data_IF_712848964038
#
_entry.id   IF_712848964038
#
_cell.length_a   1.000
_cell.length_b   1.000
_cell.length_c   1.000
_cell.angle_alpha   90.00
_cell.angle_beta   90.00
_cell.angle_gamma   90.00
#
_symmetry.space_group_name_H-M   'P 1'
#
loop_
_entity.id
_entity.type
_entity.pdbx_description
1 polymer ?
#
# COMPACT_ATOMS: atom_id res chain seq x y z
N UNK A 1 7.47 -4.44 -6.14
CA UNK A 1 8.41 -3.41 -6.02
C UNK A 1 8.69 -2.71 -7.03
N UNK A 2 8.87 -3.75 -8.64
CA UNK A 2 8.91 -3.38 -9.66
C UNK A 2 10.75 -3.21 -10.31
N UNK A 3 11.20 -3.55 -9.12
CA UNK A 3 13.36 -3.55 -9.24
C UNK A 3 13.35 -4.84 -9.76
N UNK A 4 13.86 -5.24 -11.24
CA UNK A 4 14.43 -6.49 -11.42
C UNK A 4 15.17 -6.96 -10.65
N UNK A 5 15.19 -8.12 -9.84
CA UNK A 5 16.33 -9.15 -9.50
C UNK A 5 16.41 -8.16 -8.42
N UNK A 6 15.99 -7.50 -7.63
CA UNK A 6 16.46 -6.97 -6.05
C UNK A 6 15.87 -8.21 -5.21
N UNK A 7 17.27 -8.02 -4.70
CA UNK A 7 17.32 -9.32 -3.46
C UNK A 7 18.27 -8.25 -2.49
N UNK A 8 17.63 -8.22 -1.04
CA UNK A 8 18.46 -7.40 -0.36
C UNK A 8 20.02 -7.68 0.31
N UNK A 9 20.73 -7.09 0.11
CA UNK A 9 22.22 -7.62 0.96
C UNK A 9 22.32 -8.28 2.12
N UNK A 10 21.37 -8.08 3.03
CA UNK A 10 21.30 -8.90 4.14
C UNK A 10 19.49 -8.79 4.53
N UNK A 11 19.39 -10.35 4.58
CA UNK A 11 17.73 -10.31 4.84
C UNK A 11 17.55 -10.56 6.76
N UNK A 12 18.45 -10.24 7.17
CA UNK A 12 18.81 -9.95 8.65
C UNK A 12 18.63 -8.59 9.04
N UNK A 13 18.74 -7.81 8.36
CA UNK A 13 18.93 -6.28 8.01
C UNK A 13 17.20 -5.59 9.18
N UNK A 14 16.60 -6.01 9.44
CA UNK A 14 15.01 -5.27 9.67
C UNK A 14 14.44 -6.11 11.01
N UNK A 15 14.54 -6.14 12.01
CA UNK A 15 13.41 -6.63 13.33
C UNK A 15 11.87 -7.18 12.59
N UNK A 16 11.56 -7.69 12.76
CA UNK A 16 10.58 -8.77 12.83
C UNK A 16 9.62 -9.25 14.32
N UNK A 17 8.52 -8.52 13.90
CA UNK A 17 7.97 -8.37 15.56
C UNK A 17 6.58 -9.01 15.12
N UNK A 18 6.31 -9.98 16.84
CA UNK A 18 5.18 -10.53 16.71
C UNK A 18 4.03 -9.71 16.16
N UNK A 19 2.57 -9.74 16.35
CA UNK A 19 1.53 -8.97 16.45
C UNK A 19 1.63 -8.48 18.05
N UNK A 20 2.28 -8.90 19.08
CA UNK A 20 2.41 -8.72 20.39
C UNK A 20 3.24 -7.67 20.55
N UNK A 21 4.12 -8.23 19.94
CA UNK A 21 5.80 -7.44 20.28
C UNK A 21 5.75 -5.72 19.69
N UNK A 22 5.12 -5.88 18.12
CA UNK A 22 4.74 -5.14 17.37
C UNK A 22 3.78 -4.12 17.94
N UNK A 23 2.38 -4.33 18.92
CA UNK A 23 1.79 -3.27 19.85
C UNK A 23 2.30 -3.11 20.45
N UNK A 24 3.02 -3.87 21.93
CA UNK A 24 3.74 -3.18 22.95
C UNK A 24 4.89 -1.92 22.54
N UNK A 25 5.94 -2.47 21.30
CA UNK A 25 6.48 -1.15 20.45
C UNK A 25 6.17 0.23 20.18
N UNK A 26 4.55 -0.24 19.64
CA UNK A 26 4.10 0.96 19.27
C UNK A 26 3.72 2.21 20.67
N UNK A 27 3.74 1.06 21.63
CA UNK A 27 3.39 1.84 23.16
C UNK A 27 4.88 2.24 23.73
N UNK A 28 5.77 1.94 23.92
CA UNK A 28 7.05 1.76 24.35
C UNK A 28 7.74 2.70 23.48
N UNK A 29 7.72 2.80 22.16
CA UNK A 29 8.72 3.77 21.59
C UNK A 29 7.78 4.73 21.04
N UNK A 30 7.12 5.82 21.36
CA UNK A 30 6.00 6.73 20.71
C UNK A 30 6.34 7.27 20.23
N UNK A 31 7.47 7.63 19.69
CA UNK A 31 8.32 8.86 18.75
C UNK A 31 8.53 7.77 17.29
N UNK A 32 8.63 6.26 17.44
CA UNK A 32 8.57 5.63 15.77
C UNK A 32 7.49 5.83 15.14
N UNK A 33 7.79 6.32 13.96
CA UNK A 33 7.27 6.58 12.65
C UNK A 33 6.68 5.35 12.30
N UNK A 34 5.12 4.98 12.78
CA UNK A 34 4.17 4.08 11.61
C UNK A 34 4.17 4.29 10.32
N UNK A 35 4.85 3.17 9.41
CA UNK A 35 4.69 3.43 8.06
C UNK A 35 4.04 2.36 7.10
N UNK A 36 2.44 2.66 6.74
CA UNK A 36 1.65 1.81 5.64
C UNK A 36 2.65 1.65 4.67
N UNK A 37 2.76 0.45 4.22
CA UNK A 37 3.53 0.19 3.21
C UNK A 37 2.81 -0.67 1.84
N UNK A 38 1.04 -0.11 1.83
CA UNK A 38 0.48 -0.71 0.93
C UNK A 38 -0.17 0.64 -0.11
N UNK A 39 -1.07 0.42 -1.00
CA UNK A 39 -1.19 0.87 -1.99
C UNK A 39 -2.43 2.29 -1.44
N UNK A 40 -2.38 3.71 -1.47
CA UNK A 40 -3.12 4.49 -0.63
C UNK A 40 -4.63 3.94 -0.57
N UNK A 41 -4.98 2.92 -1.92
CA UNK A 41 -6.77 2.53 -1.72
C UNK A 41 -6.36 1.99 -0.40
N UNK A 42 -5.91 1.34 -0.27
CA UNK A 42 -6.45 0.28 1.06
C UNK A 42 -5.86 0.78 2.71
N UNK A 43 -4.99 2.17 2.04
CA UNK A 43 -4.77 2.68 3.30
C UNK A 43 -5.39 3.75 3.66
N UNK A 44 -6.88 3.89 2.72
CA UNK A 44 -8.13 4.81 3.35
C UNK A 44 -9.14 4.30 3.93
N UNK A 45 -9.23 3.04 3.98
CA UNK A 45 -10.29 1.95 4.70
C UNK A 45 -9.82 1.65 5.80
N UNK A 46 -8.46 1.76 6.23
CA UNK A 46 -7.94 1.29 7.62
C UNK A 46 -6.68 1.87 7.50
N UNK A 47 -6.27 1.77 9.10
CA UNK A 47 -4.90 2.33 9.22
C UNK A 47 -4.98 1.93 10.55
N UNK A 48 -2.90 1.82 10.89
CA UNK A 48 -2.73 2.25 12.32
C UNK A 48 -2.63 3.18 13.04
N UNK A 49 -3.19 3.38 14.40
CA UNK A 49 -3.30 5.06 15.19
C UNK A 49 -1.61 4.59 15.96
N UNK A 50 -1.05 6.11 16.21
CA UNK A 50 0.32 5.74 16.95
C UNK A 50 -0.76 6.14 18.65
N UNK A 51 -0.60 5.27 19.76
CA UNK A 51 -1.31 5.24 20.72
C UNK A 51 -0.77 6.43 21.68
N UNK A 52 0.10 6.81 21.18
CA UNK A 52 0.39 8.22 22.52
C UNK A 52 -0.30 9.52 21.74
N UNK A 53 0.00 9.59 20.75
CA UNK A 53 -0.15 10.47 19.48
C UNK A 53 -1.91 10.89 19.23
N UNK A 54 -1.97 9.74 18.91
CA UNK A 54 -3.79 9.38 18.29
C UNK A 54 -3.47 9.71 17.01
N UNK A 55 -2.18 10.10 16.40
CA UNK A 55 -1.65 10.14 14.90
C UNK A 55 -2.08 9.09 14.42
N UNK A 56 -2.53 8.87 12.80
CA UNK A 56 -2.72 7.76 12.52
C UNK A 56 -1.26 7.70 11.53
N UNK A 57 -0.97 6.90 10.99
CA UNK A 57 0.29 6.06 10.29
C UNK A 57 0.67 7.24 9.56
N UNK A 58 2.17 6.97 8.79
CA UNK A 58 2.34 8.08 7.53
C UNK A 58 1.57 6.76 6.15
N UNK A 59 0.28 7.19 5.65
CA UNK A 59 0.34 6.21 4.45
C UNK A 59 0.59 7.34 3.21
N UNK A 60 1.98 6.51 2.61
CA UNK A 60 2.10 6.61 1.13
C UNK A 60 1.15 6.91 0.31
N UNK A 61 1.08 7.89 -0.49
CA UNK A 61 -0.04 8.62 -1.66
C UNK A 61 0.70 7.36 -2.74
N UNK A 62 1.01 6.53 -2.50
CA UNK A 62 1.39 5.33 -4.18
C UNK A 62 0.39 4.77 -4.23
N UNK A 63 0.58 4.57 -5.63
CA UNK A 63 -0.56 3.91 -6.14
C UNK A 63 -0.47 2.57 -6.78
N UNK A 64 0.85 2.41 -6.34
CA UNK A 64 1.45 0.71 -6.91
C UNK A 64 2.77 0.76 -6.11
N UNK A 65 2.62 -0.82 -5.35
CA UNK A 65 3.80 -0.53 -4.86
C UNK A 65 5.31 -0.90 -5.72
N UNK A 66 4.99 -0.90 -6.91
CA UNK A 66 6.13 -0.23 -7.94
C UNK A 66 6.85 0.78 -7.90
N UNK A 67 6.23 2.09 -7.00
CA UNK A 67 6.32 3.50 -6.90
C UNK A 67 7.10 3.62 -5.47
N UNK A 68 6.91 2.17 -4.97
CA UNK A 68 7.83 2.49 -3.47
C UNK A 68 9.21 2.73 -3.71
N UNK A 69 9.79 2.00 -4.25
CA UNK A 69 11.67 2.36 -4.49
C UNK A 69 11.81 4.15 -4.14
N UNK A 70 11.17 4.86 -5.39
CA UNK A 70 11.36 5.93 -5.37
C UNK A 70 10.52 7.08 -4.37
N UNK A 71 9.17 6.74 -3.76
CA UNK A 71 8.93 6.76 -3.03
C UNK A 71 10.05 7.26 -1.79
N UNK A 72 10.72 5.76 -1.61
CA UNK A 72 12.02 5.88 -0.52
C UNK A 72 13.04 6.94 -0.57
N UNK A 73 13.24 6.74 -1.92
CA UNK A 73 14.44 7.97 -2.13
C UNK A 73 13.84 9.49 -2.14
N UNK A 74 13.16 9.37 -2.52
CA UNK A 74 12.92 11.14 -2.45
C UNK A 74 12.41 11.53 -0.85
N UNK A 75 11.65 10.81 -0.04
CA UNK A 75 10.55 10.70 1.03
C UNK A 75 11.53 10.42 2.04
N UNK A 76 12.07 9.24 2.31
CA UNK A 76 12.97 8.55 3.38
C UNK A 76 14.21 8.56 3.55
N UNK A 77 14.98 9.10 2.16
CA UNK A 77 15.94 9.53 1.96
C UNK A 77 16.48 10.76 2.22
N UNK A 78 15.40 11.81 1.81
CA UNK A 78 16.24 13.69 1.94
C UNK A 78 15.12 13.45 2.96
N UNK A 79 15.72 14.40 3.73
CA UNK A 79 15.23 15.54 4.87
C UNK A 79 15.28 17.07 3.98
N UNK A 80 14.51 17.72 3.82
CA UNK A 80 14.84 19.03 3.17
C UNK A 80 15.30 19.76 4.29
N UNK A 81 16.33 19.32 5.21
CA UNK A 81 16.55 19.27 6.73
C UNK A 81 17.72 18.71 7.08
N UNK A 82 19.02 18.77 5.63
CA UNK A 82 20.21 18.55 6.88
C UNK A 82 20.41 19.81 7.30
N UNK A 83 20.17 19.74 8.62
CA UNK A 83 20.33 21.24 9.25
C UNK A 83 21.85 21.77 9.11
N UNK A 84 21.02 23.01 9.29
CA UNK A 84 22.11 24.12 8.90
C UNK A 84 23.36 23.52 9.64
N UNK A 85 25.12 24.00 9.42
CA UNK A 85 26.21 23.14 9.71
C UNK A 85 26.19 23.52 11.36
N UNK A 86 26.75 23.09 12.75
CA UNK A 86 26.11 23.65 13.72
C UNK A 86 25.49 22.79 14.55
N UNK A 87 23.87 22.23 14.29
CA UNK A 87 22.71 21.88 14.89
C UNK A 87 23.23 20.52 15.14
N UNK A 88 22.75 19.70 16.51
CA UNK A 88 23.01 18.42 17.20
C UNK A 88 22.25 17.40 16.40
N UNK A 89 23.03 16.22 16.28
CA UNK A 89 22.31 15.41 15.99
C UNK A 89 20.74 14.63 15.64
N UNK A 90 20.24 14.85 14.93
CA UNK A 90 19.07 14.44 15.11
C UNK A 90 18.74 12.88 15.59
N UNK A 91 17.76 12.40 16.29
CA UNK A 91 17.63 11.39 17.10
C UNK A 91 17.05 10.19 16.14
N UNK A 92 17.81 9.13 16.23
CA UNK A 92 18.05 7.82 15.42
C UNK A 92 16.35 7.85 15.06
N UNK A 93 16.11 7.20 13.76
CA UNK A 93 14.81 6.90 13.01
C UNK A 93 14.68 6.00 13.34
N UNK A 94 13.31 5.38 14.54
CA UNK A 94 12.53 4.16 14.65
C UNK A 94 11.51 4.32 13.36
N UNK A 95 11.08 3.29 12.82
CA UNK A 95 9.62 3.08 12.17
C UNK A 95 9.55 1.49 11.80
N UNK A 96 8.38 1.47 11.97
CA UNK A 96 7.32 0.31 12.26
C UNK A 96 6.66 0.27 11.20
N UNK A 97 7.22 -0.83 10.36
CA UNK A 97 6.09 -1.07 9.01
C UNK A 97 5.32 -2.08 9.04
N UNK A 98 4.13 -1.87 8.44
CA UNK A 98 3.29 -2.73 8.07
C UNK A 98 2.63 -3.09 6.48
N UNK A 99 2.38 -4.16 6.05
CA UNK A 99 1.30 -3.97 5.54
C UNK A 99 -0.02 -5.36 5.23
N UNK A 100 -0.66 -5.51 4.44
CA UNK A 100 -2.16 -6.72 4.83
C UNK A 100 -1.40 -8.22 4.90
N UNK A 101 -0.17 -8.21 4.91
CA UNK A 101 0.15 -10.10 4.96
C UNK A 101 1.46 -10.37 4.97
N UNK A 102 2.56 -8.99 5.51
CA UNK A 102 3.65 -9.10 5.63
C UNK A 102 4.62 -9.01 4.21
N UNK A 103 3.74 -9.67 3.03
CA UNK A 103 4.93 -10.06 1.62
C UNK A 103 5.33 -8.51 1.05
N UNK A 104 4.67 -7.33 1.52
CA UNK A 104 5.33 -6.19 0.65
C UNK A 104 6.69 -5.86 1.78
N UNK A 105 6.13 -5.44 2.84
CA UNK A 105 7.21 -5.67 3.97
C UNK A 105 8.91 -6.27 3.27
N UNK A 106 8.34 -7.88 3.15
CA UNK A 106 9.62 -8.81 3.38
C UNK A 106 10.42 -7.92 2.27
N UNK A 107 10.31 -7.46 1.48
CA UNK A 107 11.30 -6.67 0.27
C UNK A 107 11.32 -4.78 0.35
N UNK A 108 9.82 -4.26 0.98
CA UNK A 108 9.85 -3.25 0.59
C UNK A 108 10.62 -2.41 2.29
N UNK A 109 10.33 -3.34 3.41
CA UNK A 109 11.24 -2.27 4.79
C UNK A 109 12.64 -2.55 4.93
N UNK A 110 13.39 -3.67 3.72
CA UNK A 110 14.36 -4.02 3.90
C UNK A 110 14.88 -3.55 2.60
N UNK A 111 14.26 -2.52 1.24
CA UNK A 111 14.85 -1.82 0.28
C UNK A 111 15.03 -0.67 1.37
N UNK A 112 14.11 0.03 2.70
CA UNK A 112 13.87 1.11 2.79
C UNK A 112 14.71 1.30 4.04
N UNK A 113 15.54 0.04 4.48
CA UNK A 113 16.70 0.10 5.68
C UNK A 113 17.97 0.60 4.92
N UNK A 114 18.04 -0.58 3.41
CA UNK A 114 19.59 -0.01 2.82
C UNK A 114 19.78 1.35 2.11
N UNK A 115 18.39 1.96 2.05
CA UNK A 115 18.24 3.39 0.75
C UNK A 115 18.34 4.55 2.17
N UNK A 116 17.70 4.03 3.44
CA UNK A 116 16.93 5.47 4.03
C UNK A 116 18.44 5.53 5.12
N UNK A 117 18.86 4.28 5.43
CA UNK A 117 19.77 4.43 6.93
C UNK A 117 21.29 5.30 6.40
N UNK A 118 20.71 6.85 7.25
CA UNK A 118 21.65 7.88 6.93
C UNK A 118 22.43 8.06 8.24
N UNK A 119 21.94 6.88 9.27
CA UNK A 119 22.61 7.25 10.51
C UNK A 119 23.23 5.69 10.99
N UNK A 120 23.82 5.02 11.43
CA UNK A 120 23.78 3.18 12.09
C UNK A 120 23.23 3.04 13.08
N UNK A 121 22.28 4.18 13.63
CA UNK A 121 21.11 3.38 14.37
C UNK A 121 19.93 3.52 14.06
N UNK A 122 19.82 4.25 12.81
CA UNK A 122 18.42 4.42 12.29
C UNK A 122 17.76 2.57 12.18
N UNK A 123 16.39 2.52 12.36
CA UNK A 123 15.93 1.12 12.27
C UNK A 123 14.38 1.29 11.73
N UNK A 124 14.36 -0.13 10.94
CA UNK A 124 13.37 -0.72 10.52
C UNK A 124 12.81 -1.83 11.01
N UNK A 125 11.24 -1.94 11.73
CA UNK A 125 10.84 -3.35 12.61
C UNK A 125 9.65 -3.32 11.04
N UNK A 126 9.31 -4.66 11.05
CA UNK A 126 7.79 -4.83 10.39
C UNK A 126 7.26 -5.85 10.98
N UNK A 127 5.96 -5.84 11.38
CA UNK A 127 4.71 -6.51 11.76
C UNK A 127 5.09 -7.79 10.75
N UNK A 128 5.11 -9.13 11.46
CA UNK A 128 5.42 -10.28 11.03
C UNK A 128 3.64 -10.81 10.97
N UNK A 129 3.71 -11.28 9.46
CA UNK A 129 2.24 -11.53 8.86
C UNK A 129 1.25 -10.21 8.70
N UNK A 130 1.76 -8.82 8.98
CA UNK A 130 0.63 -7.99 8.71
C UNK A 130 -0.16 -7.67 9.31
N UNK A 131 -1.08 -6.67 8.94
CA UNK A 131 -2.48 -6.22 9.53
C UNK A 131 -3.35 -7.80 9.75
N UNK A 132 -3.36 -8.77 9.09
CA UNK A 132 -4.08 -9.94 9.35
C UNK A 132 -3.62 -10.87 10.23
N UNK A 133 -2.61 -10.73 10.45
CA UNK A 133 -1.88 -11.19 11.85
C UNK A 133 -2.57 -10.94 12.91
N UNK A 134 -2.39 -9.42 12.38
CA UNK A 134 -2.28 -8.15 14.19
C UNK A 134 -3.99 -8.83 14.41
N UNK A 135 -5.06 -8.22 13.61
CA UNK A 135 -6.33 -8.50 13.71
C UNK A 135 -6.46 -10.07 14.00
N UNK A 136 -6.13 -10.81 13.50
CA UNK A 136 -6.45 -12.40 14.31
C UNK A 136 -6.23 -12.71 15.62
N UNK A 137 -4.85 -11.48 16.04
CA UNK A 137 -4.25 -11.95 17.67
C UNK A 137 -5.07 -10.78 18.38
N UNK A 138 -5.22 -9.42 18.19
CA UNK A 138 -6.40 -9.05 18.69
C UNK A 138 -7.58 -9.96 18.86
N UNK A 139 -8.24 -10.25 18.18
CA UNK A 139 -9.61 -10.75 18.50
C UNK A 139 -9.39 -12.10 19.50
N UNK A 140 -8.09 -12.45 19.23
CA UNK A 140 -8.20 -13.51 20.33
C UNK A 140 -7.46 -13.46 21.56
N UNK A 141 -7.29 -12.05 21.90
CA UNK A 141 -7.10 -11.43 23.20
C UNK A 141 -8.39 -10.59 23.95
N UNK A 142 -9.20 -10.42 23.07
CA UNK A 142 -10.62 -9.78 23.15
C UNK A 142 -11.20 -11.04 23.60
N UNK A 143 -11.64 -12.01 22.72
CA UNK A 143 -12.12 -13.38 23.19
C UNK A 143 -11.48 -14.08 24.64
N UNK A 144 -10.20 -13.73 25.17
CA UNK A 144 -9.61 -14.68 26.49
C UNK A 144 -9.91 -13.33 27.19
N UNK A 145 -10.25 -12.15 26.96
CA UNK A 145 -10.74 -10.75 28.03
C UNK A 145 -9.35 -10.47 28.64
N UNK A 146 -8.33 -10.52 27.94
CA UNK A 146 -7.14 -9.89 27.99
C UNK A 146 -7.33 -8.54 27.50
N UNK A 147 -7.43 -8.21 26.33
CA UNK A 147 -8.16 -6.84 25.64
C UNK A 147 -9.82 -6.42 25.84
N UNK A 148 -9.88 -5.14 25.15
CA UNK A 148 -10.77 -4.72 24.46
C UNK A 148 -10.98 -4.69 22.80
N UNK A 149 -11.81 -4.58 22.34
CA UNK A 149 -11.84 -4.01 21.05
C UNK A 149 -11.04 -2.40 21.17
N UNK A 150 -11.42 -1.88 21.45
CA UNK A 150 -11.16 -0.32 21.72
C UNK A 150 -9.40 -0.58 22.01
N UNK A 151 -8.78 -1.71 21.91
CA UNK A 151 -7.51 -1.42 22.75
C UNK A 151 -6.62 -1.73 21.12
N UNK A 152 -7.46 -2.25 20.21
CA UNK A 152 -6.98 -2.33 18.59
C UNK A 152 -6.35 -0.97 18.48
N UNK A 153 -5.11 -0.50 17.84
CA UNK A 153 -4.39 0.15 17.41
C UNK A 153 -4.63 0.26 15.87
N UNK A 154 -5.24 -0.68 15.48
CA UNK A 154 -5.54 -0.81 13.58
C UNK A 154 -6.99 -0.45 14.09
N UNK A 155 -7.34 0.76 13.16
CA UNK A 155 -8.61 1.38 12.78
C UNK A 155 -9.09 1.42 11.51
N UNK A 156 -10.58 0.68 11.58
CA UNK A 156 -10.92 0.76 9.89
C UNK A 156 -11.22 -0.74 9.64
N UNK A 157 -11.01 -0.79 8.05
CA UNK A 157 -11.21 -2.57 7.72
C UNK A 157 -9.85 -2.45 6.45
N UNK A 158 -9.11 -3.82 6.72
CA UNK A 158 -7.73 -4.32 5.67
C UNK A 158 -8.72 -4.62 4.91
N UNK A 159 -8.06 -3.81 3.94
CA UNK A 159 -8.16 -4.46 2.27
C UNK A 159 -7.45 -6.18 2.08
N UNK A 160 -8.24 -6.63 1.56
CA UNK A 160 -7.78 -8.02 1.27
C UNK A 160 -8.24 -8.54 -0.53
N UNK A 161 -7.33 -9.06 -0.77
CA UNK A 161 -7.52 -9.29 -2.50
C UNK A 161 -8.39 -10.56 -2.61
N UNK A 162 -9.05 -10.92 -2.05
CA UNK A 162 -10.36 -12.16 -2.18
C UNK A 162 -11.67 -11.20 -2.10
N UNK A 163 -12.36 -12.30 -2.62
CA UNK A 163 -13.74 -12.16 -2.67
C UNK A 163 -14.25 -11.42 -1.36
N UNK A 164 -13.90 -11.36 -0.31
CA UNK A 164 -13.80 -10.53 0.85
C UNK A 164 -14.15 -8.98 0.79
N UNK A 165 -12.95 -8.96 -0.02
CA UNK A 165 -12.73 -6.93 -0.43
C UNK A 165 -11.80 -6.70 0.92
N UNK A 166 -12.29 -6.96 2.11
CA UNK A 166 -11.91 -6.78 3.07
C UNK A 166 -12.00 -7.19 4.48
N UNK A 167 -11.34 -7.46 5.52
CA UNK A 167 -11.50 -8.32 6.46
C UNK A 167 -11.06 -6.88 7.87
N UNK A 168 -11.92 -7.09 9.42
CA UNK A 168 -11.64 -6.21 10.43
C UNK A 168 -12.07 -7.08 11.74
N UNK A 169 -11.91 -6.88 12.81
CA UNK A 169 -12.15 -7.02 14.31
C UNK A 169 -13.70 -7.75 14.00
N UNK A 170 -13.71 -8.80 14.59
CA UNK A 170 -15.20 -9.31 14.88
C UNK A 170 -15.98 -8.67 15.66
N UNK A 171 -15.69 -7.58 16.21
CA UNK A 171 -16.76 -6.65 16.39
C UNK A 171 -17.07 -5.16 15.65
N UNK A 172 -18.53 -5.28 15.42
CA UNK A 172 -18.60 -3.46 14.78
C UNK A 172 -17.46 -2.50 14.81
N UNK A 173 -17.26 -2.00 14.13
CA UNK A 173 -15.81 -0.86 13.95
C UNK A 173 -17.16 0.19 12.80
N UNK A 174 -16.83 1.07 13.58
CA UNK A 174 -17.46 2.51 12.51
C UNK A 174 -16.33 3.02 11.36
N UNK A 175 -17.11 2.50 10.25
CA UNK A 175 -16.23 3.12 8.89
C UNK A 175 -14.95 4.46 8.76
N UNK A 176 -13.55 4.42 8.96
CA UNK A 176 -12.87 5.50 9.02
C UNK A 176 -12.81 6.46 7.87
N UNK A 177 -13.50 5.64 6.66
CA UNK A 177 -13.85 6.60 5.77
C UNK A 177 -15.24 6.92 5.09
N UNK A 178 -15.26 8.27 4.41
CA UNK A 178 -16.04 8.77 3.73
C UNK A 178 -16.44 7.94 2.16
N UNK A 179 -17.43 8.09 1.39
CA UNK A 179 -18.27 7.60 0.54
C UNK A 179 -17.91 8.70 -0.54
N UNK A 180 -17.07 8.90 -1.68
CA UNK A 180 -16.25 9.71 -2.29
C UNK A 180 -17.75 10.33 -2.86
N UNK A 181 -19.20 9.78 -3.06
CA UNK A 181 -19.85 10.71 -4.11
C UNK A 181 -20.68 11.24 -3.24
N UNK A 182 -21.32 10.78 -1.42
CA UNK A 182 -21.78 11.79 -0.85
C UNK A 182 -21.58 11.73 0.78
N UNK A 183 -20.23 11.90 0.98
CA UNK A 183 -19.60 11.30 2.32
C UNK A 183 -20.18 10.67 3.26
N UNK A 184 -20.93 9.71 3.11
CA UNK A 184 -21.52 9.11 4.48
C UNK A 184 -20.88 8.01 4.90
N UNK A 185 -20.25 7.83 5.52
CA UNK A 185 -19.60 6.73 6.25
C UNK A 185 -19.30 5.12 5.56
N UNK A 186 -18.36 4.85 4.88
CA UNK A 186 -18.24 3.80 4.05
C UNK A 186 -16.96 2.93 4.35
N UNK A 187 -16.65 1.78 3.99
CA UNK A 187 -15.09 1.61 3.80
C UNK A 187 -15.39 0.22 2.42
N UNK A 188 -16.56 -0.06 1.95
CA UNK A 188 -16.53 -0.22 0.89
C UNK A 188 -16.09 0.49 -0.38
N UNK A 189 -15.23 -0.78 -1.35
CA UNK A 189 -14.53 0.18 -2.50
C UNK A 189 -14.98 -0.69 -3.81
N UNK A 190 -14.76 0.54 -4.89
CA UNK A 190 -15.22 0.28 -5.88
C UNK A 190 -14.47 0.90 -7.21
N UNK A 191 -14.38 0.57 -8.06
CA UNK A 191 -13.53 1.27 -9.22
C UNK A 191 -14.51 2.83 -9.73
N UNK A 192 -13.59 3.89 -10.11
CA UNK A 192 -14.11 4.35 -11.60
C UNK A 192 -14.56 3.66 -12.79
N UNK A 193 -15.78 4.24 -12.77
CA UNK A 193 -16.64 3.81 -14.04
C UNK A 193 -16.01 4.18 -15.28
N UNK A 194 -14.99 5.50 -15.58
CA UNK A 194 -14.75 5.82 -16.76
C UNK A 194 -13.56 4.89 -17.24
N UNK A 195 -13.93 4.68 -18.45
CA UNK A 195 -13.08 3.89 -19.38
C UNK A 195 -12.17 4.30 -19.66
N UNK A 196 -10.54 2.97 -19.50
CA UNK A 196 -9.46 3.72 -18.99
C UNK A 196 -8.95 3.99 -18.12
N UNK A 197 -10.18 4.62 -16.93
CA UNK A 197 -9.66 4.81 -15.40
C UNK A 197 -9.55 3.73 -14.64
N UNK A 198 -8.57 3.47 -13.91
CA UNK A 198 -8.28 2.55 -12.84
C UNK A 198 -8.13 2.72 -11.48
N UNK A 199 -9.06 3.84 -11.07
CA UNK A 199 -8.93 4.03 -9.72
C UNK A 199 -9.55 3.60 -8.45
N UNK A 200 -9.27 3.07 -7.73
CA UNK A 200 -10.16 2.56 -6.68
C UNK A 200 -11.03 3.56 -5.76
N UNK A 201 -12.22 3.80 -5.55
CA UNK A 201 -12.89 5.07 -4.91
C UNK A 201 -13.45 4.31 -3.58
N UNK A 202 -13.39 4.83 -2.87
CA UNK A 202 -14.70 4.37 -1.17
C UNK A 202 -16.08 5.01 -1.73
N UNK A 203 -16.95 3.93 -2.38
CA UNK A 203 -18.06 4.63 -2.80
C UNK A 203 -19.19 3.43 -1.85
N UNK A 204 -19.92 3.93 -1.36
CA UNK A 204 -21.01 2.96 -0.77
C UNK A 204 -22.07 2.74 -1.76
N UNK A 205 -22.65 1.35 -1.34
CA UNK A 205 -23.33 0.39 -1.75
C UNK A 205 -24.48 1.05 -2.20
N UNK A 206 -25.07 2.38 -2.04
CA UNK A 206 -26.42 3.21 -2.55
C UNK A 206 -25.81 4.05 -3.92
N UNK A 207 -25.00 4.53 -3.91
CA UNK A 207 -23.91 5.41 -4.87
C UNK A 207 -23.52 4.16 -5.76
N UNK A 208 -22.98 3.21 -5.19
CA UNK A 208 -22.25 2.35 -6.58
C UNK A 208 -23.34 1.96 -7.80
N UNK A 209 -25.08 2.10 -7.02
CA UNK A 209 -26.01 1.21 -7.90
C UNK A 209 -26.42 2.66 -8.78
N UNK A 210 -26.24 3.51 -7.86
CA UNK A 210 -26.98 4.88 -8.16
C UNK A 210 -26.50 5.91 -9.18
N UNK A 211 -25.26 6.14 -9.20
CA UNK A 211 -24.34 7.23 -9.43
C UNK A 211 -23.30 7.06 -10.11
N UNK A 212 -23.09 6.37 -10.99
CA UNK A 212 -21.65 6.08 -12.39
C UNK A 212 -20.46 6.29 -11.60
N UNK A 213 -20.27 5.40 -10.63
CA UNK A 213 -19.28 6.89 -9.62
C UNK A 213 -17.73 6.67 -10.53
N UNK A 214 -17.60 8.21 -10.48
CA UNK A 214 -16.63 8.74 -11.15
C UNK A 214 -15.50 9.28 -10.20
N UNK A 215 -14.23 9.43 -10.39
CA UNK A 215 -13.23 9.80 -9.16
C UNK A 215 -12.96 11.46 -9.72
N UNK A 216 -13.04 11.96 -10.78
CA UNK A 216 -13.55 13.53 -10.94
C UNK A 216 -14.08 13.41 -11.94
N UNK A 217 -14.36 15.15 -12.33
CA UNK A 217 -14.94 16.03 -13.45
C UNK A 217 -14.42 15.28 -14.78
N UNK A 218 -13.52 15.14 -15.08
CA UNK A 218 -12.41 14.64 -16.43
C UNK A 218 -13.25 13.42 -16.36
N UNK A 219 -13.27 12.27 -15.22
CA UNK A 219 -13.67 11.10 -15.67
C UNK A 219 -15.02 11.05 -16.08
N UNK A 220 -16.29 12.27 -15.53
CA UNK A 220 -17.21 12.12 -15.84
C UNK A 220 -17.49 12.90 -17.29
N UNK A 221 -16.53 13.90 -18.22
CA UNK A 221 -16.90 14.45 -19.03
C UNK A 221 -16.17 13.07 -19.87
N UNK A 222 -15.16 12.66 -19.65
CA UNK A 222 -15.06 11.10 -20.28
C UNK A 222 -15.62 10.01 -20.57
N UNK A 223 -17.46 10.60 -21.06
CA UNK A 223 -18.28 9.63 -21.09
C UNK A 223 -18.27 9.80 -22.69
N UNK A 224 -18.65 8.48 -23.24
CA UNK A 224 -19.13 8.23 -24.66
C UNK A 224 -20.24 9.44 -24.62
N UNK A 225 -20.30 10.67 -25.36
CA UNK A 225 -21.40 10.55 -26.03
C UNK A 225 -21.21 10.03 -27.71
N UNK A 226 -22.17 9.03 -27.60
CA UNK A 226 -22.80 8.93 -28.67
C UNK A 226 -21.99 7.23 -29.40
N UNK A 227 -22.09 6.11 -28.70
CA UNK A 227 -21.53 5.17 -29.15
C UNK A 227 -22.68 3.83 -30.17
N UNK A 228 -23.72 4.58 -30.31
CA UNK A 228 -24.70 3.84 -31.51
C UNK A 228 -24.62 4.20 -32.95
N UNK A 229 -23.34 4.76 -33.37
CA UNK A 229 -22.88 4.59 -34.92
C UNK A 229 -21.73 4.16 -35.25
N UNK A 230 -20.86 4.35 -34.60
CA UNK A 230 -19.17 4.51 -34.67
C UNK A 230 -18.70 2.98 -33.99
N UNK A 231 -17.95 2.24 -35.21
CA UNK A 231 -16.51 1.64 -34.35
C UNK A 231 -15.99 1.88 -33.63
N UNK A 232 -15.73 1.41 -32.08
CA UNK A 232 -14.45 1.67 -31.38
C UNK A 232 -12.56 2.38 -32.12
N UNK A 233 -13.13 3.40 -31.93
CA UNK A 233 -11.45 3.59 -32.61
C UNK A 233 -10.31 2.74 -32.15
N UNK A 234 -9.55 2.19 -32.56
CA UNK A 234 -8.41 1.16 -32.56
C UNK A 234 -7.50 1.12 -31.09
N UNK A 235 -7.40 2.24 -31.12
CA UNK A 235 -6.56 2.71 -29.54
C UNK A 235 -6.80 4.17 -29.08
N UNK A 236 -7.92 4.26 -28.14
CA UNK A 236 -8.13 4.96 -27.37
C UNK A 236 -6.77 5.34 -26.45
N UNK A 237 -6.21 6.65 -26.60
CA UNK A 237 -5.24 6.76 -25.56
C UNK A 237 -5.75 6.66 -24.05
N UNK A 238 -4.96 5.86 -23.04
CA UNK A 238 -5.31 6.08 -21.92
C UNK A 238 -4.70 7.17 -21.37
N UNK A 239 -6.17 7.69 -21.18
CA UNK A 239 -5.79 9.41 -20.98
C UNK A 239 -5.65 8.79 -19.07
N UNK A 240 -5.17 9.29 -18.41
CA UNK A 240 -4.79 9.07 -16.94
C UNK A 240 -5.53 10.52 -16.24
N UNK A 241 -6.90 10.34 -15.38
CA UNK A 241 -7.56 11.56 -15.55
C UNK A 241 -6.54 12.85 -14.77
N UNK A 242 -7.65 13.84 -14.49
CA UNK A 242 -7.18 14.62 -13.87
C UNK A 242 -6.39 14.87 -12.42
N UNK A 243 -7.63 13.90 -11.65
CA UNK A 243 -7.05 13.45 -10.47
C UNK A 243 -5.73 12.59 -10.27
N UNK A 244 -5.46 12.02 -11.08
CA UNK A 244 -4.28 10.77 -11.10
C UNK A 244 -3.38 11.96 -11.15
N UNK A 245 -3.21 12.46 -12.47
CA UNK A 245 -1.94 13.50 -12.55
C UNK A 245 -1.66 14.46 -11.64
N UNK A 246 -2.78 15.15 -10.94
CA UNK A 246 -2.30 15.88 -10.16
C UNK A 246 -1.70 15.02 -8.75
N UNK A 247 -2.45 13.93 -8.50
CA UNK A 247 -1.72 13.04 -7.08
C UNK A 247 -0.36 12.59 -7.55
N UNK A 248 -0.07 12.45 -9.06
CA UNK A 248 1.43 12.18 -9.46
C UNK A 248 2.19 13.42 -9.39
N UNK A 249 1.29 14.69 -9.66
CA UNK A 249 2.57 15.72 -9.64
C UNK A 249 2.77 16.10 -8.05
N UNK A 250 1.88 15.73 -6.77
CA UNK A 250 1.78 16.00 -5.89
C UNK A 250 2.79 14.96 -5.45
N UNK A 251 3.08 13.99 -5.69
CA UNK A 251 4.16 12.78 -5.32
C UNK A 251 5.28 13.04 -5.30
N UNK A 252 5.43 13.93 -7.43
CA UNK A 252 6.42 13.50 -7.89
C UNK A 252 7.51 14.71 -8.39
N UNK A 253 6.28 16.33 -8.22
CA UNK A 253 7.13 17.62 -8.57
C UNK A 253 6.63 17.63 -10.34
N UNK A 254 6.36 18.58 -10.39
CA UNK A 254 6.35 19.18 -11.99
C UNK A 254 7.68 18.46 -12.87
N UNK A 255 7.18 17.40 -14.15
CA UNK A 255 8.63 17.01 -14.64
C UNK A 255 9.01 15.93 -14.46
N UNK A 256 8.89 15.23 -13.05
CA UNK A 256 9.33 13.78 -12.91
C UNK A 256 9.46 12.45 -13.53
N UNK A 257 10.21 12.60 -14.74
CA UNK A 257 10.43 11.41 -15.29
C UNK A 257 10.11 9.97 -14.45
N UNK A 258 8.74 8.96 -14.67
CA UNK A 258 8.65 8.18 -14.72
C UNK A 258 9.94 7.29 -14.35
N UNK A 259 10.77 6.76 -13.27
CA UNK A 259 11.78 5.37 -13.66
C UNK A 259 11.10 4.39 -14.92
N UNK A 260 12.13 3.96 -15.65
CA UNK A 260 12.18 3.37 -17.00
C UNK A 260 11.34 2.19 -16.24
N UNK A 261 10.22 1.68 -16.72
CA UNK A 261 9.50 0.34 -16.75
C UNK A 261 10.84 -0.48 -17.70
N UNK A 262 11.21 -0.95 -17.22
CA UNK A 262 12.25 -2.24 -17.47
C UNK A 262 11.61 -2.90 -18.51
N UNK A 263 12.29 -2.62 -19.82
CA UNK A 263 12.25 -2.84 -20.80
C UNK A 263 12.14 -4.52 -20.68
N UNK A 264 10.70 -5.62 -21.32
CA UNK A 264 10.61 -6.67 -21.01
C UNK A 264 11.33 -7.08 -22.28
N UNK A 265 12.78 -7.70 -21.94
CA UNK A 265 13.31 -8.42 -23.25
C UNK A 265 12.33 -9.53 -23.71
N UNK A 266 11.72 -9.44 -25.22
CA UNK A 266 11.64 -10.63 -25.68
C UNK A 266 11.99 -11.60 -25.22
N UNK A 267 11.62 -12.36 -25.10
CA UNK A 267 12.56 -13.72 -24.88
C UNK A 267 12.57 -14.35 -26.54
N UNK A 268 13.47 -13.79 -27.67
CA UNK A 268 13.61 -15.00 -28.72
C UNK A 268 14.07 -16.40 -28.76
N UNK A 269 12.87 -16.40 -29.57
CA UNK A 269 12.58 -18.27 -29.46
C UNK A 269 13.68 -18.53 -30.79
N UNK A 270 14.75 -19.52 -30.51
CA UNK A 270 16.16 -19.97 -30.88
C UNK A 270 16.76 -20.48 -30.52
N UNK A 271 16.66 -22.15 -29.97
CA UNK A 271 17.28 -23.18 -29.94
C UNK A 271 16.88 -24.48 -29.32
N UNK A 272 16.52 -24.80 -31.09
CA UNK A 272 16.84 -26.49 -31.57
C UNK A 272 16.97 -28.03 -29.99
N UNK A 273 15.78 -28.35 -30.04
CA UNK A 273 16.28 -29.97 -29.45
C UNK A 273 16.85 -30.73 -28.70
N UNK A 274 16.20 -31.06 -27.38
CA UNK A 274 16.66 -31.81 -26.46
C UNK A 274 15.32 -32.52 -25.96
N UNK A 275 14.72 -33.77 -26.30
CA UNK A 275 13.58 -34.33 -25.57
C UNK A 275 14.51 -34.89 -24.75
N UNK A 276 13.63 -35.59 -23.18
CA UNK A 276 14.10 -35.96 -22.45
C UNK A 276 12.51 -36.34 -22.37
N UNK A 277 12.32 -37.87 -22.43
CA UNK A 277 10.78 -38.08 -22.05
C UNK A 277 10.74 -38.87 -20.40
N UNK A 278 9.87 -38.07 -19.73
CA UNK A 278 9.60 -39.01 -18.50
C UNK A 278 8.59 -39.32 -18.75
N UNK A 279 7.87 -40.44 -19.16
CA UNK A 279 6.48 -41.26 -18.79
C UNK A 279 7.37 -42.32 -17.43
N UNK A 280 6.33 -42.37 -16.36
CA UNK A 280 6.12 -43.02 -15.91
C UNK A 280 6.82 -43.78 -14.65
N UNK A 281 6.84 -43.60 -13.43
CA UNK A 281 6.23 -44.50 -12.30
C UNK A 281 5.87 -43.98 -10.94
N UNK A 282 4.60 -44.39 -10.91
CA UNK A 282 3.66 -44.55 -9.51
C UNK A 282 4.37 -46.17 -9.29
N UNK A 283 4.14 -46.46 -8.34
CA UNK A 283 4.18 -47.80 -7.45
C UNK A 283 5.36 -48.24 -6.27
N UNK A 284 5.87 -47.94 -5.59
CA UNK A 284 5.92 -48.37 -4.26
C UNK A 284 5.23 -47.98 -2.94
#
# INVERSE_FOLDING_TARGET
MGVTNYSPKNWDSIEVLSPAEFHARCYSEPNALLLDVRNYYESRIGYFINPKTGQPALRPPIRRFSQWPQYVTKYMTRSNDDGAPGEEPREARQILTFCTGGIRCEKGARYMQENMSRQPADKVATLQGGIAAYLSWINEEVKQGRKKPSDSLFKGRNFVFDARGSTALDEPLEPVSKCHECERASDRLSKCRSQGCHLVLVICPLCEVSKDPRCCQSCLDMHPQNAENESPPEKVPSAICKCEKERERQLWGEGSRKLPRALKKKRDESSTTGKVDIRAKLIC
#
